data_IF_103343042144
#
_entry.id   IF_103343042144
#
_cell.length_a   1.000
_cell.length_b   1.000
_cell.length_c   1.000
_cell.angle_alpha   90.00
_cell.angle_beta   90.00
_cell.angle_gamma   90.00
#
_symmetry.space_group_name_H-M   'P 1'
#
loop_
_entity.id
_entity.type
_entity.pdbx_description
1 polymer ?
#
# COMPACT_ATOMS: atom_id res chain seq x y z
N UNK A 1 -21.70 3.04 -10.48
CA UNK A 1 -21.52 3.30 -9.06
C UNK A 1 -22.02 2.47 -7.98
N UNK A 2 -23.84 2.73 -8.61
CA UNK A 2 -24.73 2.19 -7.63
C UNK A 2 -24.33 0.73 -7.39
N UNK A 3 -24.21 0.55 -8.46
CA UNK A 3 -23.91 -1.18 -8.38
C UNK A 3 -22.89 -1.69 -7.35
N UNK A 4 -22.07 -1.30 -7.43
CA UNK A 4 -20.52 -1.59 -6.40
C UNK A 4 -20.45 -0.38 -5.42
N UNK A 5 -20.85 -0.09 -4.49
CA UNK A 5 -20.63 1.28 -3.62
C UNK A 5 -18.95 0.80 -2.93
N UNK A 6 -18.13 1.88 -2.87
CA UNK A 6 -16.75 2.04 -2.36
C UNK A 6 -15.78 0.90 -2.98
N UNK A 7 -15.85 0.70 -4.56
CA UNK A 7 -15.05 -0.41 -5.06
C UNK A 7 -15.14 0.30 -6.28
N UNK A 8 -13.86 -0.33 -6.74
CA UNK A 8 -13.20 0.62 -8.70
C UNK A 8 -14.00 -0.27 -9.33
N UNK A 9 -14.51 0.45 -10.18
CA UNK A 9 -14.85 -0.57 -11.20
C UNK A 9 -14.22 0.14 -12.71
N UNK A 10 -13.85 -0.81 -13.48
CA UNK A 10 -12.99 -0.23 -14.62
C UNK A 10 -13.65 -1.25 -16.02
N UNK A 11 -14.05 -0.70 -17.12
CA UNK A 11 -14.49 -1.20 -17.97
C UNK A 11 -12.93 -1.71 -18.66
N UNK A 12 -13.64 -3.11 -19.59
CA UNK A 12 -12.24 -3.62 -19.66
C UNK A 12 -12.04 -3.99 -21.10
N UNK A 13 -13.85 -3.88 -21.63
CA UNK A 13 -14.12 -4.24 -22.78
C UNK A 13 -15.97 -3.96 -23.08
N UNK A 14 -16.23 -3.44 -24.81
CA UNK A 14 -17.13 -3.11 -24.93
C UNK A 14 -17.25 -4.02 -26.34
N UNK A 15 -19.08 -4.54 -26.30
CA UNK A 15 -19.50 -4.76 -27.70
C UNK A 15 -19.21 -3.81 -28.88
N UNK A 16 -19.20 -4.31 -30.25
CA UNK A 16 -19.17 -3.40 -30.89
C UNK A 16 -20.37 -2.14 -31.21
N UNK A 17 -21.38 -2.93 -31.06
CA UNK A 17 -22.90 -1.66 -30.57
C UNK A 17 -22.90 -1.04 -29.01
N UNK A 18 -22.13 -1.03 -28.22
CA UNK A 18 -21.78 -0.80 -27.33
C UNK A 18 -22.85 -1.69 -26.12
N UNK A 19 -24.18 -2.24 -26.55
CA UNK A 19 -24.88 -2.33 -25.70
C UNK A 19 -24.59 -3.78 -24.88
N UNK A 20 -23.16 -3.69 -24.44
CA UNK A 20 -22.67 -4.96 -23.63
C UNK A 20 -21.35 -4.58 -23.49
N UNK A 21 -21.31 -4.38 -22.19
CA UNK A 21 -19.58 -4.13 -21.52
C UNK A 21 -19.19 -5.51 -20.65
N UNK A 22 -17.88 -5.79 -20.82
CA UNK A 22 -16.98 -6.33 -19.68
C UNK A 22 -16.19 -5.52 -18.37
N UNK A 23 -16.88 -5.09 -17.46
CA UNK A 23 -16.04 -5.03 -16.12
C UNK A 23 -15.32 -5.80 -15.25
N UNK A 24 -14.00 -4.90 -14.41
CA UNK A 24 -13.89 -5.55 -13.26
C UNK A 24 -13.98 -4.77 -12.13
N UNK A 25 -14.59 -5.38 -11.23
CA UNK A 25 -14.43 -4.75 -9.97
C UNK A 25 -13.53 -5.25 -8.30
N UNK A 26 -12.64 -4.11 -8.04
CA UNK A 26 -11.94 -4.51 -7.49
C UNK A 26 -11.92 -3.70 -6.25
N UNK A 27 -11.37 -4.03 -5.32
CA UNK A 27 -11.34 -3.16 -3.60
C UNK A 27 -10.26 -3.88 -2.75
N UNK A 28 -10.20 -3.70 -2.22
CA UNK A 28 -8.59 -4.12 -0.16
C UNK A 28 -8.57 -5.58 -0.49
N UNK A 29 -10.24 -5.89 -0.01
CA UNK A 29 -10.73 -7.35 0.06
C UNK A 29 -11.34 -7.96 -1.26
N UNK A 30 -11.08 -7.24 -2.56
CA UNK A 30 -11.66 -7.68 -3.61
C UNK A 30 -10.54 -7.86 -5.08
N UNK A 31 -9.32 -8.94 -4.54
CA UNK A 31 -8.47 -8.83 -6.09
C UNK A 31 -9.23 -8.34 -7.21
N UNK A 32 -10.13 -8.77 -7.63
CA UNK A 32 -10.51 -8.65 -9.14
C UNK A 32 -12.18 -9.52 -9.40
N UNK A 33 -13.35 -8.84 -9.41
CA UNK A 33 -14.37 -10.34 -9.74
C UNK A 33 -14.47 -9.34 -11.38
N UNK A 34 -14.66 -10.38 -12.46
CA UNK A 34 -15.03 -9.68 -13.53
C UNK A 34 -17.28 -9.50 -13.96
N UNK A 35 -17.76 -8.63 -14.58
CA UNK A 35 -19.25 -8.73 -14.51
C UNK A 35 -19.37 -8.85 -16.29
N UNK A 36 -20.29 -8.93 -16.63
CA UNK A 36 -20.95 -8.76 -17.71
C UNK A 36 -22.14 -7.83 -16.99
N UNK A 37 -21.76 -6.78 -18.27
CA UNK A 37 -23.27 -5.80 -17.85
C UNK A 37 -24.07 -5.57 -19.43
N UNK A 38 -24.95 -6.23 -19.29
CA UNK A 38 -26.02 -5.41 -20.46
C UNK A 38 -26.76 -4.55 -20.22
N UNK A 39 -26.51 -3.70 -21.05
CA UNK A 39 -26.96 -2.44 -21.03
C UNK A 39 -28.57 -2.55 -21.71
N UNK A 40 -28.61 -3.49 -22.49
CA UNK A 40 -30.38 -3.50 -22.89
C UNK A 40 -31.44 -3.89 -21.80
N UNK A 41 -30.82 -5.15 -21.44
CA UNK A 41 -31.67 -5.63 -20.52
C UNK A 41 -31.22 -4.46 -18.71
N UNK A 42 -30.29 -3.76 -18.71
CA UNK A 42 -30.34 -3.10 -17.38
C UNK A 42 -29.48 -4.24 -16.02
N UNK A 43 -28.90 -5.20 -16.62
CA UNK A 43 -28.55 -6.41 -15.99
C UNK A 43 -26.99 -6.32 -15.99
N UNK A 44 -26.80 -6.67 -14.33
CA UNK A 44 -25.24 -7.34 -14.32
C UNK A 44 -25.34 -8.39 -14.15
N UNK A 45 -24.53 -9.15 -14.84
CA UNK A 45 -23.90 -10.90 -13.90
C UNK A 45 -22.45 -11.20 -14.08
N UNK A 46 -22.43 -12.00 -13.01
CA UNK A 46 -20.66 -12.12 -12.28
C UNK A 46 -19.82 -12.97 -13.46
N UNK A 47 -18.84 -13.04 -14.42
CA UNK A 47 -18.06 -14.00 -15.20
C UNK A 47 -17.14 -14.75 -14.29
N UNK A 48 -16.32 -14.21 -13.32
CA UNK A 48 -15.62 -14.96 -12.88
C UNK A 48 -14.64 -13.89 -11.91
N UNK A 49 -14.08 -14.52 -11.17
CA UNK A 49 -13.00 -14.01 -10.06
C UNK A 49 -11.64 -14.00 -10.50
N UNK A 50 -10.71 -12.90 -10.73
CA UNK A 50 -9.02 -13.17 -10.60
C UNK A 50 -8.87 -13.86 -10.25
N UNK A 51 -8.93 -14.07 -8.61
CA UNK A 51 -7.88 -15.08 -7.73
C UNK A 51 -9.27 -15.99 -7.31
N UNK A 52 -9.59 -17.24 -8.62
CA UNK A 52 -10.51 -17.98 -8.54
C UNK A 52 -10.21 -18.83 -7.03
N UNK A 53 -8.89 -19.40 -6.55
CA UNK A 53 -9.02 -19.88 -5.64
C UNK A 53 -8.86 -19.33 -4.14
N UNK A 54 -8.80 -17.93 -4.02
CA UNK A 54 -8.31 -17.17 -2.96
C UNK A 54 -9.86 -16.75 -2.23
N UNK A 55 -10.11 -17.21 -1.07
CA UNK A 55 -11.51 -17.07 -0.36
C UNK A 55 -11.23 -15.64 0.17
N UNK A 56 -12.44 -14.55 -0.42
CA UNK A 56 -12.11 -13.43 0.11
C UNK A 56 -12.23 -13.30 1.49
N UNK A 57 -13.16 -13.69 1.63
CA UNK A 57 -13.97 -13.71 3.41
C UNK A 57 -12.51 -13.66 4.48
N UNK A 58 -11.37 -14.06 4.39
CA UNK A 58 -10.04 -14.51 4.97
C UNK A 58 -9.07 -13.17 4.26
N UNK A 59 -9.55 -12.27 3.93
CA UNK A 59 -8.53 -10.99 3.34
C UNK A 59 -9.21 -9.42 4.56
N UNK A 60 -7.93 -9.06 4.46
CA UNK A 60 -7.87 -8.27 5.42
C UNK A 60 -7.80 -6.95 4.92
N UNK A 61 -9.16 -5.82 5.76
CA UNK A 61 -9.35 -4.95 4.88
C UNK A 61 -7.75 -3.87 5.38
N UNK A 62 -7.94 -2.66 4.37
CA UNK A 62 -6.95 -1.73 4.06
C UNK A 62 -7.46 -0.47 4.79
N UNK A 63 -6.83 -0.03 5.86
CA UNK A 63 -7.47 1.52 6.42
C UNK A 63 -6.42 2.67 5.51
N UNK A 64 -6.74 3.64 5.82
CA UNK A 64 -5.81 5.10 4.68
C UNK A 64 -5.68 5.90 6.20
N UNK A 65 -4.54 6.18 6.92
CA UNK A 65 -3.82 6.44 7.89
C UNK A 65 -3.29 7.89 7.09
N UNK A 66 -3.68 8.92 7.82
CA UNK A 66 -3.20 10.60 7.52
C UNK A 66 -2.56 11.18 8.59
N UNK A 67 -1.41 11.78 8.94
CA UNK A 67 -1.07 12.57 9.93
C UNK A 67 -0.02 13.26 9.12
N UNK A 68 0.85 13.88 10.14
CA UNK A 68 1.47 15.38 10.33
C UNK A 68 2.93 15.02 10.30
N UNK A 69 3.79 14.72 9.68
CA UNK A 69 5.09 14.35 9.62
C UNK A 69 5.85 15.90 10.76
N UNK A 70 7.10 15.38 11.02
CA UNK A 70 7.83 16.54 11.90
C UNK A 70 7.66 17.59 11.30
N UNK A 71 7.63 17.83 10.12
CA UNK A 71 7.78 19.01 9.42
C UNK A 71 6.76 20.26 9.27
N UNK A 72 5.68 19.20 9.38
CA UNK A 72 4.25 19.82 9.23
C UNK A 72 3.68 18.72 7.66
N UNK A 73 4.39 18.52 6.90
CA UNK A 73 3.59 17.72 6.04
C UNK A 73 2.46 17.24 6.10
N UNK A 74 1.62 17.10 5.44
CA UNK A 74 0.53 15.75 5.23
C UNK A 74 1.23 14.56 4.63
N UNK A 75 1.09 13.44 5.41
CA UNK A 75 1.28 11.97 4.79
C UNK A 75 0.50 10.86 4.60
N UNK A 76 0.22 10.06 4.23
CA UNK A 76 -0.94 9.32 3.94
C UNK A 76 -0.29 8.20 3.76
N UNK A 77 -0.46 7.48 4.08
CA UNK A 77 -0.32 5.83 4.53
C UNK A 77 -1.46 4.71 4.71
N UNK A 78 -0.94 3.73 3.76
CA UNK A 78 -2.08 2.40 4.16
C UNK A 78 -2.11 1.58 5.36
N UNK A 79 -2.56 1.19 6.34
CA UNK A 79 -2.46 0.45 7.30
C UNK A 79 -3.34 -0.94 6.80
N UNK A 80 -2.68 -2.29 7.13
CA UNK A 80 -3.97 -3.34 7.21
C UNK A 80 -3.01 -4.63 8.20
N UNK A 81 -4.03 -4.80 9.05
CA UNK A 81 -4.36 -5.84 9.92
C UNK A 81 -3.72 -6.83 10.02
N UNK A 82 -3.22 -7.38 10.95
CA UNK A 82 -2.84 -9.18 11.12
C UNK A 82 -4.43 -9.99 11.20
N UNK A 83 -4.52 -10.76 10.43
CA UNK A 83 -5.47 -11.66 10.26
C UNK A 83 -5.78 -12.49 11.39
N UNK A 84 -7.04 -12.00 12.60
CA UNK A 84 -7.24 -12.81 13.60
C UNK A 84 -6.26 -12.77 14.72
N UNK A 85 -5.29 -11.85 14.89
CA UNK A 85 -4.20 -11.44 15.90
C UNK A 85 -4.01 -10.39 16.09
N UNK A 86 -4.23 -10.14 17.44
CA UNK A 86 -4.33 -8.55 18.37
C UNK A 86 -2.42 -8.51 18.57
N UNK A 87 -2.26 -7.55 18.87
CA UNK A 87 -0.78 -7.10 19.10
C UNK A 87 0.47 -7.33 18.55
N UNK A 88 -0.25 -7.52 16.55
CA UNK A 88 0.56 -8.61 15.77
C UNK A 88 2.06 -7.15 15.59
N UNK A 89 3.28 -8.28 15.31
CA UNK A 89 4.38 -7.60 14.83
C UNK A 89 4.21 -6.45 13.90
N UNK A 90 4.46 -5.65 13.23
CA UNK A 90 4.45 -4.72 12.46
C UNK A 90 5.84 -4.65 11.01
N UNK A 91 5.18 -4.90 9.87
CA UNK A 91 6.11 -4.83 8.82
C UNK A 91 5.76 -3.33 8.27
N UNK A 92 6.65 -2.64 8.26
CA UNK A 92 6.83 -1.16 7.39
C UNK A 92 6.90 -1.33 6.11
N UNK A 93 6.76 -1.22 4.73
CA UNK A 93 6.70 -1.70 3.69
C UNK A 93 6.74 -0.38 3.07
N UNK A 94 7.96 0.32 2.80
CA UNK A 94 7.96 1.32 2.18
C UNK A 94 7.89 0.83 0.33
N UNK A 95 7.47 2.03 -0.65
CA UNK A 95 7.40 1.42 -2.07
C UNK A 95 8.68 1.78 -2.76
N UNK A 96 8.90 1.24 -4.37
CA UNK A 96 9.99 1.25 -4.66
C UNK A 96 9.64 2.97 -5.57
N UNK A 97 10.91 3.10 -6.27
CA UNK A 97 11.04 4.45 -6.78
C UNK A 97 11.96 5.23 -6.57
N UNK A 98 11.85 6.81 -5.84
CA UNK A 98 10.81 6.80 -5.28
C UNK A 98 9.71 7.17 -5.68
N UNK A 99 10.25 7.69 -7.00
CA UNK A 99 8.73 8.58 -7.89
C UNK A 99 7.61 7.53 -7.99
N UNK A 100 7.29 6.68 -6.96
CA UNK A 100 5.96 6.26 -7.50
C UNK A 100 5.12 6.10 -6.23
N UNK A 101 4.42 5.30 -5.83
CA UNK A 101 3.04 5.43 -4.54
C UNK A 101 2.46 4.16 -4.52
N UNK A 102 1.98 3.82 -3.10
CA UNK A 102 1.32 2.96 -3.15
C UNK A 102 0.01 3.32 -3.37
N UNK A 103 -1.14 2.73 -3.64
CA UNK A 103 -2.60 2.67 -4.01
C UNK A 103 -3.20 1.92 -2.79
N UNK A 104 -4.75 2.89 -2.67
CA UNK A 104 -6.10 1.63 -1.60
C UNK A 104 -6.26 1.15 -2.05
N UNK A 105 -6.16 -0.48 -2.20
CA UNK A 105 -6.98 -1.62 -3.35
C UNK A 105 -6.00 -2.90 -2.66
N UNK A 106 -6.46 -4.10 -3.31
CA UNK A 106 -5.97 -5.40 -3.11
C UNK A 106 -4.43 -5.05 -3.36
N UNK A 107 -3.76 -5.42 -2.63
CA UNK A 107 -1.94 -5.65 -2.69
C UNK A 107 -1.69 -7.73 -2.18
N UNK A 108 -1.55 -8.62 -3.61
CA UNK A 108 -1.11 -10.04 -2.69
C UNK A 108 -0.44 -10.02 -1.81
N UNK A 109 0.94 -9.20 -1.56
CA UNK A 109 1.91 -9.52 -1.17
C UNK A 109 1.54 -9.20 0.47
N UNK A 110 0.56 -7.64 0.53
CA UNK A 110 0.07 -6.99 1.90
C UNK A 110 -0.66 -8.32 2.80
N UNK A 111 -1.98 -8.60 1.84
CA UNK A 111 -2.73 -9.88 2.23
C UNK A 111 -2.24 -11.24 2.90
N UNK A 112 -0.98 -11.56 1.96
CA UNK A 112 -0.17 -12.88 2.37
C UNK A 112 0.60 -12.33 4.25
N UNK A 113 1.14 -11.14 3.68
CA UNK A 113 1.48 -10.85 5.51
C UNK A 113 0.65 -10.65 6.57
N UNK A 114 -0.55 -10.40 6.13
CA UNK A 114 -1.38 -9.90 7.07
C UNK A 114 -2.01 -10.77 7.36
N UNK A 115 -2.08 -12.17 6.40
CA UNK A 115 -2.62 -13.65 6.44
C UNK A 115 -1.55 -14.38 7.48
N UNK A 116 -0.60 -14.22 7.86
CA UNK A 116 0.87 -14.84 8.45
C UNK A 116 0.83 -14.10 9.95
N UNK A 117 0.04 -12.98 10.14
CA UNK A 117 -0.22 -12.69 11.56
C UNK A 117 1.12 -11.21 11.33
N UNK A 118 0.86 -10.53 10.53
CA UNK A 118 1.81 -9.17 10.43
C UNK A 118 0.55 -8.20 10.08
N UNK A 119 0.94 -6.96 11.06
CA UNK A 119 0.20 -6.09 10.55
C UNK A 119 1.26 -5.59 9.60
N UNK A 120 0.44 -4.54 8.19
CA UNK A 120 1.32 -3.92 7.16
C UNK A 120 1.51 -2.73 6.80
N UNK A 121 2.08 -1.72 6.95
CA UNK A 121 2.02 -0.74 6.95
C UNK A 121 2.89 -0.10 5.70
N UNK A 122 2.24 0.55 4.61
CA UNK A 122 3.01 0.92 3.56
C UNK A 122 2.75 2.59 3.56
N UNK A 123 3.95 3.47 3.20
CA UNK A 123 4.09 4.75 3.31
C UNK A 123 4.09 5.21 1.97
N UNK A 124 3.38 6.41 1.75
CA UNK A 124 3.65 7.25 0.84
C UNK A 124 4.31 8.44 0.96
N UNK A 125 5.86 8.28 1.55
CA UNK A 125 6.70 8.80 1.85
C UNK A 125 6.80 10.48 1.12
N UNK A 126 7.15 11.39 1.39
CA UNK A 126 7.78 12.72 0.29
C UNK A 126 8.70 11.73 -0.25
N UNK A 127 8.65 12.58 -1.81
CA UNK A 127 9.21 11.83 -2.95
C UNK A 127 8.23 11.06 -3.61
N UNK A 128 6.88 10.95 -2.72
CA UNK A 128 6.07 10.06 -3.87
C UNK A 128 5.23 10.75 -4.79
N UNK A 129 4.62 10.33 -5.56
CA UNK A 129 4.29 10.63 -6.79
C UNK A 129 1.96 10.82 -6.36
N UNK A 130 1.39 11.76 -7.18
CA UNK A 130 0.26 11.84 -6.86
C UNK A 130 -0.49 12.70 -5.50
N UNK A 131 0.55 13.23 -4.93
CA UNK A 131 0.55 14.35 -4.04
C UNK A 131 0.69 16.51 -4.35
N UNK A 132 0.92 16.04 -5.59
CA UNK A 132 1.73 17.37 -6.13
C UNK A 132 3.16 17.59 -5.63
N UNK A 133 3.65 18.80 -7.08
CA UNK A 133 4.84 19.00 -7.43
C UNK A 133 5.89 18.89 -5.98
N UNK A 134 5.33 20.11 -5.03
CA UNK A 134 6.41 20.33 -4.03
C UNK A 134 6.84 18.47 -2.99
N UNK A 135 5.42 18.02 -2.70
CA UNK A 135 5.42 16.77 -2.63
C UNK A 135 6.87 15.77 -2.86
N UNK A 136 6.69 15.79 -4.46
CA UNK A 136 7.47 14.74 -5.18
C UNK A 136 9.02 15.38 -5.41
N UNK A 137 8.90 16.56 -4.85
CA UNK A 137 10.34 17.13 -5.16
C UNK A 137 10.83 17.22 -4.33
N UNK A 138 10.69 16.75 -3.06
CA UNK A 138 11.13 16.83 -1.67
C UNK A 138 12.22 15.73 -1.68
N UNK A 139 12.63 14.41 -3.23
CA UNK A 139 13.23 13.80 -2.20
C UNK A 139 15.12 13.92 -3.35
N UNK A 140 14.43 14.61 -4.20
CA UNK A 140 15.80 15.59 -5.25
C UNK A 140 16.82 15.81 -4.18
N UNK A 141 17.83 15.29 -4.15
CA UNK A 141 19.31 15.52 -3.16
C UNK A 141 18.84 15.25 -1.66
N UNK A 142 17.98 14.77 -1.21
CA UNK A 142 17.52 14.03 -0.25
C UNK A 142 16.84 12.56 0.25
N UNK A 143 17.73 11.71 -0.65
CA UNK A 143 16.84 10.11 -0.67
C UNK A 143 16.83 9.93 0.77
N UNK A 144 17.44 10.10 1.54
CA UNK A 144 17.85 9.68 3.24
C UNK A 144 16.76 10.23 3.91
N UNK A 145 16.52 11.76 3.61
CA UNK A 145 16.08 12.66 4.57
C UNK A 145 14.39 12.20 4.15
N UNK A 146 13.89 11.74 3.33
CA UNK A 146 12.43 11.33 3.34
C UNK A 146 12.05 10.06 4.07
N UNK A 147 12.68 9.65 4.22
CA UNK A 147 12.61 8.05 5.34
C UNK A 147 12.29 8.21 6.59
N UNK A 148 12.66 9.91 6.96
CA UNK A 148 12.06 10.24 8.51
C UNK A 148 10.69 9.98 8.10
N UNK A 149 9.75 10.55 6.80
CA UNK A 149 8.19 10.09 7.37
C UNK A 149 8.18 8.51 7.66
N UNK A 150 8.46 7.98 7.23
CA UNK A 150 8.58 6.42 7.71
C UNK A 150 8.87 6.07 9.17
N UNK A 151 9.45 7.08 9.57
CA UNK A 151 9.80 6.81 11.02
C UNK A 151 8.47 7.46 11.80
N UNK A 152 8.03 8.51 11.44
CA UNK A 152 7.00 9.65 11.66
C UNK A 152 5.88 8.63 11.93
N UNK A 153 5.69 8.13 11.06
CA UNK A 153 4.20 7.06 10.98
C UNK A 153 4.33 5.52 11.41
N UNK A 154 5.77 5.29 11.73
CA UNK A 154 5.60 4.06 13.10
C UNK A 154 5.36 5.11 14.40
N UNK A 155 6.07 6.12 14.88
CA UNK A 155 5.73 6.51 16.05
C UNK A 155 4.06 7.17 16.10
N UNK A 156 3.42 7.76 15.14
CA UNK A 156 2.19 7.91 14.97
C UNK A 156 1.13 6.90 15.46
N UNK A 157 1.22 5.69 14.86
CA UNK A 157 0.65 4.90 15.07
C UNK A 157 0.87 4.21 16.07
N UNK A 158 2.08 4.30 17.18
CA UNK A 158 2.78 3.47 18.34
C UNK A 158 1.62 4.51 19.23
N UNK A 159 1.65 6.09 19.40
CA UNK A 159 0.81 7.07 19.56
C UNK A 159 -0.50 6.58 20.22
N UNK A 160 -1.16 6.00 18.96
CA UNK A 160 -2.45 5.66 18.83
C UNK A 160 -2.92 4.51 19.61
N UNK A 161 -1.75 3.27 19.80
CA UNK A 161 -1.71 2.70 20.23
C UNK A 161 -2.29 1.16 19.58
N UNK A 162 -2.01 2.15 18.18
CA UNK A 162 -2.37 0.94 16.98
C UNK A 162 -1.13 -0.39 16.89
N UNK A 163 -0.09 0.57 17.15
CA UNK A 163 0.98 -1.05 16.71
C UNK A 163 1.91 -0.81 18.13
N UNK A 164 2.81 -1.60 18.25
CA UNK A 164 4.23 -1.52 19.46
C UNK A 164 5.41 -1.43 18.47
N UNK A 165 6.00 -0.20 18.67
CA UNK A 165 7.08 0.26 17.98
C UNK A 165 8.60 -0.39 18.28
N UNK A 166 8.11 -1.33 19.07
CA UNK A 166 9.11 -2.15 19.85
C UNK A 166 8.86 -3.48 18.95
N UNK A 167 8.30 -3.56 18.28
CA UNK A 167 8.50 -4.54 17.47
C UNK A 167 8.01 -4.52 15.49
N UNK A 168 8.66 -3.94 15.37
CA UNK A 168 8.56 -3.52 14.09
C UNK A 168 9.91 -4.20 13.04
N UNK A 169 9.52 -4.54 11.76
CA UNK A 169 10.30 -4.80 10.80
C UNK A 169 10.16 -3.92 9.60
N UNK A 170 11.41 -3.48 8.49
CA UNK A 170 11.14 -3.07 7.32
C UNK A 170 11.31 -4.39 6.12
N UNK A 171 10.44 -4.01 5.43
CA UNK A 171 10.66 -4.62 4.33
C UNK A 171 10.35 -3.60 2.88
N UNK A 172 10.88 -3.76 1.92
CA UNK A 172 10.92 -3.39 0.59
C UNK A 172 11.67 -3.93 -0.61
N UNK A 173 11.55 -3.64 -1.33
CA UNK A 173 12.38 -3.66 -3.22
C UNK A 173 12.73 -2.33 -3.38
N UNK A 174 13.54 -2.38 -4.44
CA UNK A 174 14.51 -1.11 -4.65
C UNK A 174 14.56 0.21 -4.19
N UNK A 175 14.12 0.53 -4.27
CA UNK A 175 13.83 2.22 -3.41
C UNK A 175 13.58 1.99 -1.88
N UNK A 176 12.20 0.94 -2.20
CA UNK A 176 12.15 0.37 -0.63
C UNK A 176 12.79 -0.52 0.05
N UNK A 177 13.99 -1.09 -1.18
CA UNK A 177 15.07 -1.92 -0.57
C UNK A 177 15.64 -1.17 -0.16
N UNK A 178 16.46 -0.17 -0.70
CA UNK A 178 17.17 0.99 -0.13
C UNK A 178 16.74 1.55 1.56
N UNK A 179 15.26 1.97 1.45
CA UNK A 179 15.27 2.30 2.80
C UNK A 179 14.79 1.52 3.90
N UNK A 180 14.83 0.17 3.74
CA UNK A 180 15.12 -1.19 4.31
C UNK A 180 16.78 -1.41 4.74
N UNK A 181 17.39 -0.73 4.29
CA UNK A 181 18.98 -0.81 4.51
C UNK A 181 19.50 0.24 5.45
N UNK A 182 18.78 1.61 4.88
CA UNK A 182 19.02 2.69 5.53
C UNK A 182 18.33 3.04 6.46
N UNK A 183 17.44 2.63 6.72
CA UNK A 183 16.00 2.97 8.25
C UNK A 183 16.37 2.19 9.22
N UNK A 184 17.49 1.24 9.40
CA UNK A 184 17.92 0.80 10.52
C UNK A 184 19.28 1.55 10.62
N UNK A 185 19.91 1.68 10.07
CA UNK A 185 21.23 2.84 10.41
C UNK A 185 20.89 3.55 10.80
N UNK A 186 20.19 4.57 10.28
CA UNK A 186 19.68 6.21 10.46
C UNK A 186 18.51 5.43 12.34
N UNK A 187 17.85 4.71 12.30
CA UNK A 187 17.10 4.46 13.96
C UNK A 187 17.61 3.29 13.91
N UNK A 188 18.43 2.48 14.51
CA UNK A 188 18.76 1.10 14.92
C UNK A 188 17.93 0.49 16.31
N UNK A 189 17.43 1.46 16.94
CA UNK A 189 16.63 1.50 18.04
C UNK A 189 14.91 0.71 17.57
N UNK A 190 14.18 1.35 16.21
CA UNK A 190 13.08 1.30 16.19
C UNK A 190 13.68 -0.05 15.19
N UNK A 191 14.18 -0.76 14.55
CA UNK A 191 13.89 -2.10 13.75
C UNK A 191 14.27 -3.32 14.23
N UNK A 192 13.45 -4.70 14.54
CA UNK A 192 14.17 -5.87 15.39
C UNK A 192 14.49 -6.60 13.25
N UNK A 193 14.20 -6.54 12.29
CA UNK A 193 14.83 -6.72 11.21
C UNK A 193 14.50 -5.97 10.42
N UNK A 194 14.82 -6.15 8.83
CA UNK A 194 15.27 -5.56 7.81
C UNK A 194 15.28 -6.62 6.53
N UNK A 195 14.52 -6.82 5.69
CA UNK A 195 14.94 -7.41 4.41
C UNK A 195 14.57 -6.43 3.05
N UNK A 196 15.83 -6.40 2.40
CA UNK A 196 15.71 -5.56 1.39
C UNK A 196 16.21 -6.43 -0.08
N UNK A 197 15.11 -6.26 -0.86
CA UNK A 197 15.41 -6.76 -1.95
C UNK A 197 15.68 -6.09 -3.55
N UNK A 198 16.77 -6.46 -4.06
CA UNK A 198 17.00 -5.49 -4.67
C UNK A 198 17.41 -3.86 -4.87
N UNK A 199 17.97 -3.67 -3.45
CA UNK A 199 17.40 -2.28 -3.09
C UNK A 199 19.18 -2.23 -3.67
N UNK A 200 19.26 -0.66 -4.01
CA UNK A 200 20.90 0.50 -4.27
C UNK A 200 21.97 0.40 -2.81
N UNK A 201 22.72 0.32 -3.13
CA UNK A 201 23.12 0.78 -1.55
C UNK A 201 23.70 2.10 -1.17
N UNK A 202 23.22 2.77 -2.57
CA UNK A 202 23.69 4.52 -2.39
C UNK A 202 22.71 5.25 -3.49
N UNK A 203 22.06 6.29 -3.06
CA UNK A 203 21.72 7.41 -4.52
C UNK A 203 22.08 8.82 -4.77
N UNK A 204 23.64 8.22 -3.72
CA UNK A 204 24.28 9.85 -4.11
C UNK A 204 24.96 10.16 -5.76
N UNK A 205 24.77 9.38 -6.27
CA UNK A 205 25.27 9.18 -8.11
C UNK A 205 24.23 9.94 -8.85
N UNK A 206 22.52 10.07 -8.04
CA UNK A 206 21.88 10.42 -8.43
C UNK A 206 21.69 12.29 -8.51
N UNK A 207 22.13 12.96 -10.06
CA UNK A 207 22.69 14.61 -9.54
C UNK A 207 21.79 15.05 -10.19
#
# INVERSE_FOLDING_TARGET
YEAFPAQKTTITSYSKDYSRAVGIVMADVNPGTYYLMDMEKNQISPLGRYWSKTSYDSLAEMKVINFKNRYGDEIQSYFTEAVGKKNAPTIVMPHGGPWARDYWGFHPEVQFLAAEGFNVLQNNIRGSTGYGLEHTAHVYGNFANVLTDMFDSIEHLDSEGVIDKNNVCVYGGSYGGYAATQGPMMRPDLFKCAISEAGPVSYTHLR
#
